data_IF_068109387296
#
_entry.id   IF_068109387296
#
_cell.length_a   1.000
_cell.length_b   1.000
_cell.length_c   1.000
_cell.angle_alpha   90.00
_cell.angle_beta   90.00
_cell.angle_gamma   90.00
#
_symmetry.space_group_name_H-M   'P 1'
#
loop_
_entity.id
_entity.type
_entity.pdbx_description
1 polymer ?
#
# COMPACT_ATOMS: atom_id res chain seq x y z
N UNK A 1 -4.80 -4.03 40.98
CA UNK A 1 -5.61 -5.49 40.59
C UNK A 1 -6.11 -5.48 39.43
N UNK A 2 -6.12 -6.57 38.94
CA UNK A 2 -6.55 -6.57 37.44
C UNK A 2 -8.08 -7.29 37.76
N UNK A 3 -8.40 -6.67 36.27
CA UNK A 3 -9.93 -6.94 36.24
C UNK A 3 -10.50 -8.69 36.19
N UNK A 4 -9.29 -9.48 35.87
CA UNK A 4 -9.68 -10.77 36.05
C UNK A 4 -9.14 -11.62 37.24
N UNK A 5 -9.72 -12.02 37.81
CA UNK A 5 -9.18 -12.95 38.97
C UNK A 5 -8.55 -14.32 39.06
N UNK A 6 -9.05 -14.63 38.21
CA UNK A 6 -8.61 -15.91 37.16
C UNK A 6 -7.79 -15.73 35.99
N UNK A 7 -6.75 -16.77 35.57
CA UNK A 7 -6.45 -16.87 33.74
C UNK A 7 -7.19 -17.17 33.06
N UNK A 8 -7.98 -18.36 34.16
CA UNK A 8 -9.43 -18.59 33.59
C UNK A 8 -10.41 -17.79 32.54
N UNK A 9 -10.70 -16.83 33.45
CA UNK A 9 -11.82 -15.97 33.27
C UNK A 9 -11.23 -15.04 32.08
N UNK A 10 -9.96 -14.40 32.17
CA UNK A 10 -9.62 -13.51 30.99
C UNK A 10 -9.70 -14.40 29.63
N UNK A 11 -8.99 -15.52 29.68
CA UNK A 11 -9.05 -16.38 28.23
C UNK A 11 -10.19 -16.53 28.04
N UNK A 12 -11.51 -16.69 28.67
CA UNK A 12 -12.55 -16.97 28.31
C UNK A 12 -13.54 -15.85 27.32
N UNK A 13 -13.22 -14.90 28.33
CA UNK A 13 -13.79 -13.70 27.81
C UNK A 13 -12.88 -13.05 26.66
N UNK A 14 -11.64 -13.22 26.59
CA UNK A 14 -11.21 -12.86 25.11
C UNK A 14 -12.02 -13.91 23.75
N UNK A 15 -11.99 -15.23 23.83
CA UNK A 15 -12.82 -16.13 23.50
C UNK A 15 -14.20 -15.43 23.19
N UNK A 16 -15.02 -15.28 24.07
CA UNK A 16 -16.21 -15.04 23.87
C UNK A 16 -16.14 -13.61 23.04
N UNK A 17 -15.44 -12.90 23.08
CA UNK A 17 -15.13 -11.31 22.47
C UNK A 17 -14.94 -11.79 21.12
N UNK A 18 -14.06 -12.85 20.41
CA UNK A 18 -13.34 -13.02 19.06
C UNK A 18 -14.88 -13.61 18.28
N UNK A 19 -15.35 -14.61 18.81
CA UNK A 19 -16.42 -15.67 18.29
C UNK A 19 -17.43 -14.84 18.31
N UNK A 20 -17.73 -13.54 19.10
CA UNK A 20 -18.88 -12.30 18.47
C UNK A 20 -18.74 -11.86 17.50
N UNK A 21 -17.38 -11.33 17.38
CA UNK A 21 -16.69 -10.40 16.07
C UNK A 21 -16.52 -11.70 15.01
N UNK A 22 -16.11 -12.70 14.85
CA UNK A 22 -16.30 -13.59 13.84
C UNK A 22 -17.40 -13.85 13.19
N UNK A 23 -18.88 -13.88 13.86
CA UNK A 23 -19.90 -13.74 13.37
C UNK A 23 -20.11 -12.63 12.82
N UNK A 24 -20.29 -11.48 13.26
CA UNK A 24 -20.37 -9.98 12.76
C UNK A 24 -19.39 -9.44 11.44
N UNK A 25 -18.36 -10.03 11.66
CA UNK A 25 -17.26 -9.36 10.49
C UNK A 25 -17.41 -9.43 9.33
N UNK A 26 -18.06 -10.73 8.72
CA UNK A 26 -18.96 -10.76 7.97
C UNK A 26 -20.05 -9.74 7.21
N UNK A 27 -20.58 -9.48 8.24
CA UNK A 27 -21.76 -8.60 8.15
C UNK A 27 -21.38 -7.28 7.55
N UNK A 28 -22.98 -7.29 6.20
CA UNK A 28 -23.02 -6.54 5.47
C UNK A 28 -23.04 -4.90 5.93
N UNK A 29 -24.16 -4.74 6.78
CA UNK A 29 -24.68 -4.05 6.97
C UNK A 29 -23.82 -3.28 8.28
N UNK A 30 -23.43 -2.00 8.06
CA UNK A 30 -22.00 -0.87 8.65
C UNK A 30 -22.65 -1.34 10.26
N UNK A 31 -23.83 -0.90 10.04
CA UNK A 31 -24.47 -0.37 12.10
C UNK A 31 -23.93 -1.83 12.67
N UNK A 32 -24.24 -3.20 12.30
CA UNK A 32 -24.06 -4.10 13.08
C UNK A 32 -22.10 -4.22 13.35
N UNK A 33 -21.75 -4.05 11.67
CA UNK A 33 -20.38 -3.76 11.63
C UNK A 33 -19.43 -3.16 12.91
N UNK A 34 -19.94 -1.54 12.54
CA UNK A 34 -19.04 -1.11 13.18
C UNK A 34 -18.77 -1.09 14.94
N UNK A 35 -20.27 -1.67 16.18
CA UNK A 35 -20.10 -1.53 17.02
C UNK A 35 -18.77 -2.72 17.24
N UNK A 36 -19.31 -4.11 16.60
CA UNK A 36 -18.18 -5.44 16.87
C UNK A 36 -16.84 -4.88 16.80
N UNK A 37 -16.31 -4.57 15.42
CA UNK A 37 -15.02 -3.66 15.12
C UNK A 37 -14.68 -2.56 16.87
N UNK A 38 -15.45 -1.72 17.36
CA UNK A 38 -15.23 -1.18 18.08
C UNK A 38 -15.17 -1.94 19.94
N UNK A 39 -15.87 -3.34 19.85
CA UNK A 39 -16.02 -4.26 20.81
C UNK A 39 -14.37 -4.83 20.54
N UNK A 40 -13.93 -5.09 19.52
CA UNK A 40 -12.35 -6.23 19.64
C UNK A 40 -11.14 -4.95 19.46
N UNK A 41 -11.96 -3.51 19.46
CA UNK A 41 -10.72 -2.46 19.77
C UNK A 41 -10.46 -2.53 21.66
N UNK A 42 -12.06 -2.21 21.68
CA UNK A 42 -11.89 -2.06 23.57
C UNK A 42 -11.56 -3.68 23.92
N UNK A 43 -11.46 -4.58 23.63
CA UNK A 43 -10.79 -6.05 23.99
C UNK A 43 -9.37 -6.34 23.45
N UNK A 44 -8.88 -5.49 22.56
CA UNK A 44 -7.54 -5.46 22.44
C UNK A 44 -7.02 -4.55 23.52
N UNK A 45 -7.03 -3.50 23.48
CA UNK A 45 -6.63 -2.34 24.52
C UNK A 45 -7.25 -2.47 26.22
N UNK A 46 -7.44 -3.80 26.47
CA UNK A 46 -7.70 -4.01 27.74
C UNK A 46 -7.68 -5.49 28.13
N UNK A 47 -8.24 -6.49 27.50
CA UNK A 47 -8.59 -8.34 27.77
C UNK A 47 -6.93 -8.34 27.29
N UNK A 48 -7.05 -8.08 26.10
CA UNK A 48 -5.52 -8.52 25.39
C UNK A 48 -4.25 -8.13 26.05
N UNK A 49 -4.25 -6.89 26.29
CA UNK A 49 -3.15 -6.58 26.08
C UNK A 49 -2.40 -6.87 28.05
N UNK A 50 -3.93 -7.12 28.76
CA UNK A 50 -3.55 -7.45 30.43
C UNK A 50 -3.54 -9.35 30.27
N UNK A 51 -4.09 -9.69 29.28
CA UNK A 51 -3.22 -11.20 28.90
C UNK A 51 -1.63 -11.22 28.69
N UNK A 52 -1.11 -10.31 27.88
CA UNK A 52 0.04 -10.25 27.39
C UNK A 52 0.72 -9.84 28.18
N UNK A 53 0.46 -9.23 29.34
CA UNK A 53 1.31 -8.64 30.14
C UNK A 53 1.45 -9.19 31.42
N UNK A 54 0.27 -9.90 32.16
CA UNK A 54 -0.24 -10.87 33.00
C UNK A 54 0.36 -12.10 33.02
N UNK A 55 0.30 -12.44 31.98
CA UNK A 55 -0.03 -14.14 31.80
C UNK A 55 1.42 -14.74 31.00
N UNK A 56 2.43 -15.68 31.16
CA UNK A 56 3.27 -16.49 30.91
C UNK A 56 2.61 -17.13 29.14
N UNK A 57 2.81 -16.72 27.95
CA UNK A 57 2.92 -17.61 27.03
C UNK A 57 1.21 -16.40 26.83
N UNK A 58 0.58 -15.67 27.32
CA UNK A 58 -0.50 -14.87 26.65
C UNK A 58 -0.89 -14.36 25.46
N UNK A 59 0.38 -13.90 24.23
CA UNK A 59 1.02 -13.92 23.19
C UNK A 59 0.19 -14.51 22.50
N UNK A 60 0.61 -15.95 22.62
CA UNK A 60 0.93 -16.57 21.99
C UNK A 60 -0.80 -17.74 22.02
N UNK A 61 -1.15 -17.53 22.82
CA UNK A 61 -2.66 -18.07 23.20
C UNK A 61 -3.94 -17.13 22.17
N UNK A 62 -3.30 -16.07 22.53
CA UNK A 62 -4.21 -14.85 21.70
C UNK A 62 -3.81 -14.69 20.09
N UNK A 63 -3.09 -15.41 19.39
CA UNK A 63 -2.37 -15.35 18.29
C UNK A 63 -3.34 -16.73 18.00
N UNK A 64 -3.33 -17.88 18.53
CA UNK A 64 -4.37 -18.73 18.39
C UNK A 64 -5.55 -18.38 18.31
N UNK A 65 -6.17 -17.95 19.49
CA UNK A 65 -7.78 -16.89 19.14
C UNK A 65 -7.78 -16.31 17.88
N UNK A 66 -6.95 -15.32 17.86
CA UNK A 66 -6.91 -14.32 16.68
C UNK A 66 -6.90 -14.62 15.39
N UNK A 67 -6.33 -16.09 14.77
CA UNK A 67 -6.17 -16.81 13.52
C UNK A 67 -6.70 -16.50 13.15
N UNK A 68 -7.98 -17.26 13.09
CA UNK A 68 -9.28 -17.96 12.36
C UNK A 68 -10.17 -16.09 12.15
N UNK A 69 -9.98 -15.30 12.55
CA UNK A 69 -10.65 -14.04 12.88
C UNK A 69 -9.42 -12.73 11.35
N UNK A 70 -8.53 -13.05 11.61
CA UNK A 70 -7.22 -12.13 10.57
C UNK A 70 -8.06 -12.21 9.34
N UNK A 71 -8.33 -13.41 8.09
CA UNK A 71 -7.94 -13.34 7.18
C UNK A 71 -9.45 -12.06 7.35
N UNK A 72 -10.51 -12.56 7.34
CA UNK A 72 -11.64 -11.68 7.49
C UNK A 72 -11.54 -10.38 7.44
N UNK A 73 -10.90 -9.54 8.67
CA UNK A 73 -10.05 -8.75 8.95
C UNK A 73 -9.49 -7.84 7.78
N UNK A 74 -9.29 -8.85 7.26
CA UNK A 74 -7.80 -8.06 6.20
C UNK A 74 -8.58 -7.82 5.09
N UNK A 75 -9.63 -8.98 4.82
CA UNK A 75 -10.31 -8.61 3.68
C UNK A 75 -11.39 -7.64 3.78
N UNK A 76 -11.63 -7.04 5.04
CA UNK A 76 -12.64 -5.89 5.19
C UNK A 76 -11.43 -4.91 4.97
N UNK A 77 -10.46 -4.63 4.81
CA UNK A 77 -9.21 -3.30 4.48
C UNK A 77 -10.00 -2.95 3.16
N UNK A 78 -10.54 -3.45 2.19
CA UNK A 78 -11.10 -3.62 0.97
C UNK A 78 -12.50 -2.37 0.30
N UNK A 79 -13.54 -2.34 1.94
CA UNK A 79 -14.64 -2.48 1.80
C UNK A 79 -15.24 -1.12 1.19
N UNK A 80 -15.99 -1.12 0.20
CA UNK A 80 -16.40 0.43 -0.13
C UNK A 80 -16.68 1.15 0.74
N UNK A 81 -17.34 0.84 1.67
CA UNK A 81 -17.72 2.03 3.13
C UNK A 81 -16.41 2.68 3.43
N UNK A 82 -16.03 3.63 2.99
CA UNK A 82 -14.49 4.45 4.39
C UNK A 82 -15.10 3.94 5.87
N UNK A 83 -16.09 4.08 6.01
CA UNK A 83 -16.35 3.77 8.05
C UNK A 83 -15.77 2.59 7.93
N UNK A 84 -16.49 2.10 7.81
CA UNK A 84 -16.08 0.46 8.16
C UNK A 84 -14.47 -0.12 7.39
N UNK A 85 -14.25 0.27 6.59
CA UNK A 85 -12.69 0.20 6.14
C UNK A 85 -11.60 0.83 7.51
N UNK A 86 -12.00 2.16 7.54
CA UNK A 86 -11.19 2.63 8.71
C UNK A 86 -11.41 2.20 10.05
N UNK A 87 -12.42 1.25 10.82
CA UNK A 87 -12.83 0.83 11.61
C UNK A 87 -11.83 -0.88 11.75
N UNK A 88 -11.44 -1.42 10.85
CA UNK A 88 -11.24 -2.33 10.27
C UNK A 88 -9.26 -1.98 10.52
N UNK A 89 -9.17 -1.08 10.04
CA UNK A 89 -8.16 -0.29 9.94
C UNK A 89 -7.42 -0.11 11.73
N UNK A 90 -8.17 0.65 12.15
CA UNK A 90 -8.09 0.85 13.61
C UNK A 90 -7.94 -0.84 14.71
N UNK A 91 -8.89 -1.29 14.17
CA UNK A 91 -9.27 -3.22 15.11
C UNK A 91 -7.33 -3.40 14.68
N UNK A 92 -6.95 -4.18 13.17
CA UNK A 92 -5.89 -4.14 13.07
C UNK A 92 -4.65 -3.51 14.16
N UNK A 93 -4.49 -2.10 13.58
CA UNK A 93 -3.61 -1.25 14.64
C UNK A 93 -3.68 -1.91 16.33
N UNK A 94 -4.70 -1.33 16.87
CA UNK A 94 -5.29 -1.87 18.42
C UNK A 94 -4.60 -2.97 18.49
N UNK A 95 -4.53 -4.16 17.32
CA UNK A 95 -4.45 -5.84 17.96
C UNK A 95 -2.49 -5.80 17.81
N UNK A 96 -2.26 -4.97 16.11
CA UNK A 96 -0.57 -4.61 16.64
C UNK A 96 -0.21 -4.10 18.05
N UNK A 97 -0.60 -3.26 18.23
CA UNK A 97 -0.35 -2.19 19.57
C UNK A 97 -0.10 -2.93 20.97
N UNK A 98 -1.30 -3.72 20.96
CA UNK A 98 -1.52 -4.27 22.25
C UNK A 98 -1.05 -5.89 22.40
N UNK A 99 -1.18 -6.88 21.30
CA UNK A 99 -0.28 -8.27 21.28
C UNK A 99 0.59 -8.42 20.85
N UNK A 100 0.72 -8.07 19.40
CA UNK A 100 2.21 -8.26 18.66
C UNK A 100 2.42 -7.45 17.25
N UNK A 101 3.14 -7.32 17.22
CA UNK A 101 3.33 -6.19 15.75
C UNK A 101 3.35 -7.38 14.95
N UNK A 102 4.16 -8.02 15.14
CA UNK A 102 4.43 -9.31 13.91
C UNK A 102 2.89 -10.22 13.65
N UNK A 103 2.59 -9.78 14.62
CA UNK A 103 1.33 -11.13 13.68
C UNK A 103 0.35 -10.70 13.36
N UNK A 104 0.08 -9.29 13.40
CA UNK A 104 -0.62 -8.54 12.96
C UNK A 104 -0.27 -8.17 10.82
N UNK A 105 1.10 -7.88 11.31
CA UNK A 105 1.82 -7.70 9.77
C UNK A 105 1.99 -8.87 9.01
N UNK A 106 2.50 -9.59 9.93
CA UNK A 106 2.32 -11.20 9.29
C UNK A 106 0.95 -11.39 8.03
N UNK A 107 -0.25 -11.52 8.80
CA UNK A 107 -1.59 -11.43 7.66
C UNK A 107 -2.00 -10.23 6.92
N UNK A 108 -1.48 -9.13 7.18
CA UNK A 108 -1.22 -8.00 6.14
C UNK A 108 -0.44 -8.35 5.11
N UNK A 109 1.02 -8.83 5.37
CA UNK A 109 1.80 -9.01 4.62
C UNK A 109 1.36 -10.14 3.60
N UNK A 110 0.63 -11.12 4.25
CA UNK A 110 -0.03 -12.21 3.04
C UNK A 110 -0.65 -11.86 1.82
N UNK A 111 -0.13 -11.31 1.50
CA UNK A 111 -0.64 -10.97 -0.13
C UNK A 111 -0.90 -11.98 -0.70
N UNK A 112 -1.85 -13.05 -1.18
CA UNK A 112 -2.52 -13.82 -1.70
C UNK A 112 -2.06 -13.37 -3.12
N UNK A 113 -0.63 -13.47 -3.77
CA UNK A 113 -0.32 -13.71 -5.32
C UNK A 113 -1.26 -14.88 -5.11
N UNK A 114 -2.56 -15.39 -5.68
CA UNK A 114 -3.00 -16.46 -6.57
C UNK A 114 -2.01 -17.20 -7.44
N UNK A 115 -0.90 -17.70 -6.92
CA UNK A 115 -0.01 -18.34 -8.00
C UNK A 115 -1.10 -19.59 -8.19
N UNK A 116 -1.46 -19.27 -9.62
CA UNK A 116 -3.04 -20.52 -10.19
C UNK A 116 -2.38 -21.74 -9.95
N UNK A 117 -2.89 -22.67 -8.59
CA UNK A 117 -2.74 -23.81 -8.45
C UNK A 117 -3.39 -24.76 -10.02
N UNK A 118 -2.50 -25.80 -10.20
CA UNK A 118 -2.86 -26.06 -11.82
C UNK A 118 -4.49 -26.75 -11.71
N UNK A 119 -5.10 -26.27 -12.97
CA UNK A 119 -6.31 -26.77 -13.55
C UNK A 119 -6.71 -25.88 -14.88
N UNK A 120 -6.89 -26.43 -15.76
CA UNK A 120 -6.68 -25.84 -17.09
C UNK A 120 -7.78 -25.04 -17.17
N UNK A 121 -7.14 -23.56 -16.87
CA UNK A 121 -7.05 -22.21 -17.69
C UNK A 121 -6.12 -21.61 -16.90
N UNK A 122 -5.10 -20.67 -17.39
CA UNK A 122 -4.37 -20.49 -17.45
C UNK A 122 -4.44 -18.56 -17.51
N UNK A 123 -5.48 -18.32 -16.46
CA UNK A 123 -5.80 -17.50 -16.11
C UNK A 123 -4.98 -16.48 -15.21
N UNK A 124 -4.34 -15.32 -15.23
CA UNK A 124 -3.33 -14.81 -14.50
C UNK A 124 -3.18 -14.56 -13.37
N UNK A 125 -1.96 -14.41 -12.39
CA UNK A 125 -2.34 -14.51 -11.61
C UNK A 125 -2.58 -13.63 -10.81
N UNK A 126 -3.87 -13.64 -10.07
CA UNK A 126 -5.40 -13.14 -9.71
C UNK A 126 -4.90 -12.27 -8.61
N UNK A 127 -3.94 -10.94 -8.94
CA UNK A 127 -3.38 -10.24 -7.73
C UNK A 127 -4.95 -9.50 -7.29
N UNK A 128 -4.93 -9.43 -6.11
CA UNK A 128 -5.72 -8.48 -4.93
C UNK A 128 -6.10 -7.33 -5.83
N UNK A 129 -7.29 -6.71 -5.84
CA UNK A 129 -7.93 -5.53 -5.84
C UNK A 129 -6.93 -4.63 -5.66
N UNK A 130 -6.31 -3.78 -6.78
CA UNK A 130 -5.55 -2.66 -6.46
C UNK A 130 -5.78 -1.79 -5.00
N UNK A 131 -7.15 -1.56 -4.54
CA UNK A 131 -7.57 -0.69 -3.17
C UNK A 131 -7.38 -1.58 -2.00
N UNK A 132 -6.91 -3.21 -1.85
CA UNK A 132 -6.85 -3.87 -1.49
C UNK A 132 -5.26 -3.88 -1.11
N UNK A 133 -4.96 -3.99 -1.73
CA UNK A 133 -3.30 -3.57 -2.36
C UNK A 133 -2.67 -2.00 -1.56
N UNK A 134 -3.45 -1.17 -1.43
CA UNK A 134 -3.09 0.37 -1.23
C UNK A 134 -3.60 0.41 0.22
N UNK A 135 -4.90 -0.10 0.43
CA UNK A 135 -5.06 -0.27 1.87
C UNK A 135 -4.52 -1.14 2.79
N UNK A 136 -3.50 -2.56 2.64
CA UNK A 136 -2.73 -2.59 3.48
C UNK A 136 -1.26 -2.15 3.52
N UNK A 137 -0.55 -1.35 2.36
CA UNK A 137 0.43 -0.70 2.62
C UNK A 137 0.30 0.51 3.77
N UNK A 138 -1.36 1.02 3.76
CA UNK A 138 -1.80 2.22 4.44
C UNK A 138 -1.46 1.36 5.74
N UNK A 139 -2.25 0.18 6.43
CA UNK A 139 -2.14 -0.43 7.81
C UNK A 139 -0.64 -0.44 7.93
N UNK A 140 0.33 -1.25 7.04
CA UNK A 140 1.71 -1.56 7.48
C UNK A 140 2.31 -0.33 8.06
N UNK A 141 1.83 1.27 7.03
CA UNK A 141 2.41 2.31 7.68
C UNK A 141 2.27 2.82 8.93
N UNK A 142 0.72 2.73 8.96
CA UNK A 142 0.42 3.09 9.92
C UNK A 142 0.76 2.31 11.58
N UNK A 143 1.16 0.57 11.21
CA UNK A 143 1.69 0.11 12.16
C UNK A 143 3.18 0.47 12.48
N UNK A 144 3.77 1.11 11.35
CA UNK A 144 5.11 1.53 11.60
C UNK A 144 5.43 2.87 12.78
N UNK A 145 4.19 3.60 12.28
CA UNK A 145 3.96 5.51 13.29
C UNK A 145 3.83 4.93 14.54
N UNK A 146 2.87 3.64 15.02
CA UNK A 146 2.78 3.61 15.90
C UNK A 146 3.77 2.33 17.22
N UNK A 147 4.39 1.27 16.60
CA UNK A 147 4.67 0.10 16.59
C UNK A 147 6.58 0.45 16.78
N UNK A 148 7.01 1.47 15.65
CA UNK A 148 8.10 1.79 15.29
C UNK A 148 8.73 0.06 14.48
N UNK A 149 9.64 0.16 14.11
CA UNK A 149 10.59 -0.72 13.58
C UNK A 149 11.51 -1.54 14.18
N UNK A 150 11.58 -2.89 14.46
CA UNK A 150 12.77 -4.07 14.78
C UNK A 150 14.28 -3.40 13.88
N UNK A 151 15.25 -2.61 13.90
CA UNK A 151 16.13 -2.66 13.69
C UNK A 151 16.95 -3.78 13.68
N UNK A 152 17.20 -4.49 12.43
CA UNK A 152 18.29 -5.90 12.55
C UNK A 152 19.70 -4.99 12.26
N UNK A 153 20.10 -4.01 13.47
CA UNK A 153 21.21 -3.61 12.90
C UNK A 153 22.14 -4.10 14.00
N UNK A 154 23.44 -4.92 13.29
CA UNK A 154 24.17 -5.26 14.48
C UNK A 154 25.21 -4.06 15.36
N UNK A 155 24.88 -4.73 16.81
CA UNK A 155 25.93 -4.44 17.57
C UNK A 155 25.40 -3.68 18.84
N UNK A 156 24.50 -4.30 19.38
CA UNK A 156 23.29 -3.48 20.61
C UNK A 156 23.10 -4.19 20.71
N UNK A 157 23.55 -4.44 22.35
CA UNK A 157 22.65 -5.94 23.21
C UNK A 157 21.39 -5.42 24.38
N UNK A 158 20.44 -5.50 23.25
CA UNK A 158 18.90 -5.37 23.89
C UNK A 158 18.74 -6.65 24.68
N UNK A 159 19.47 -6.71 26.03
CA UNK A 159 18.66 -7.97 26.77
C UNK A 159 17.38 -7.74 27.24
N UNK A 160 16.49 -8.50 26.87
CA UNK A 160 15.13 -8.84 27.14
C UNK A 160 14.17 -9.06 25.92
N UNK A 161 14.02 -9.78 24.85
CA UNK A 161 13.54 -10.74 24.06
C UNK A 161 13.64 -11.74 24.51
N UNK A 162 12.67 -12.52 24.95
CA UNK A 162 12.09 -14.01 24.71
C UNK A 162 11.48 -13.99 23.61
N UNK A 163 12.08 -14.71 22.68
CA UNK A 163 11.90 -15.62 22.25
C UNK A 163 10.60 -15.67 20.67
N UNK A 164 11.49 -15.29 19.45
CA UNK A 164 10.61 -15.29 18.50
C UNK A 164 11.44 -14.78 17.50
N UNK A 165 12.17 -15.77 16.47
CA UNK A 165 13.43 -15.96 15.28
C UNK A 165 12.86 -15.42 14.32
N UNK A 166 11.47 -15.55 14.14
CA UNK A 166 10.94 -15.02 12.57
C UNK A 166 9.99 -13.90 12.68
N UNK A 167 10.58 -12.55 13.24
CA UNK A 167 9.64 -11.63 12.84
C UNK A 167 9.27 -11.17 11.11
N UNK A 168 8.13 -11.32 11.10
CA UNK A 168 7.48 -10.55 9.75
C UNK A 168 7.51 -9.42 9.61
N UNK A 169 8.28 -8.71 10.71
CA UNK A 169 7.70 -6.91 10.75
C UNK A 169 9.19 -6.60 10.95
N UNK A 170 10.17 -6.65 9.57
CA UNK A 170 11.54 -6.14 9.84
C UNK A 170 11.72 -5.45 8.10
N UNK A 171 12.62 -4.56 8.14
CA UNK A 171 12.25 -3.78 7.25
C UNK A 171 13.26 -4.51 5.66
N UNK A 172 13.24 -5.35 5.57
CA UNK A 172 13.81 -6.16 4.67
C UNK A 172 12.67 -6.82 4.05
N UNK A 173 11.33 -7.52 4.97
CA UNK A 173 10.38 -7.95 4.39
C UNK A 173 9.29 -6.80 3.82
N UNK A 174 9.54 -5.70 4.69
CA UNK A 174 8.65 -4.58 4.01
C UNK A 174 8.47 -4.05 2.89
N UNK A 175 9.99 -4.09 2.89
CA UNK A 175 11.26 -3.63 1.51
C UNK A 175 10.95 -3.95 0.53
N UNK A 176 10.90 -5.81 0.41
CA UNK A 176 10.64 -6.88 -0.29
C UNK A 176 9.20 -6.84 -1.02
N UNK A 177 8.30 -6.93 0.09
CA UNK A 177 6.25 -6.99 -0.62
C UNK A 177 6.71 -5.39 -1.00
N UNK A 178 6.99 -4.00 -0.93
CA UNK A 178 6.96 -2.71 -1.38
C UNK A 178 7.25 -2.74 -3.11
N UNK A 179 8.25 -3.68 -2.85
CA UNK A 179 9.42 -3.98 -4.72
C UNK A 179 8.65 -4.61 -5.08
N UNK A 180 8.18 -5.50 -4.64
CA UNK A 180 7.16 -6.65 -5.60
C UNK A 180 6.10 -5.70 -5.95
N UNK A 181 5.42 -5.28 -5.28
CA UNK A 181 4.07 -3.87 -5.63
C UNK A 181 4.67 -3.03 -7.09
N UNK A 182 5.76 -2.57 -6.77
CA UNK A 182 6.45 -1.63 -7.97
C UNK A 182 6.47 -2.35 -8.75
N UNK A 183 7.30 -3.61 -9.05
CA UNK A 183 7.47 -4.37 -9.96
C UNK A 183 5.97 -5.09 -10.65
N UNK A 184 5.07 -5.60 -10.16
CA UNK A 184 3.97 -5.76 -10.35
C UNK A 184 2.71 -5.54 -10.85
N UNK A 185 2.57 -3.86 -10.32
CA UNK A 185 1.33 -3.29 -9.79
C UNK A 185 1.36 -1.97 -10.91
N UNK A 186 0.57 -2.21 -12.21
CA UNK A 186 0.67 -1.38 -13.25
C UNK A 186 -0.09 0.14 -12.48
N UNK A 187 -1.05 -0.01 -11.59
CA UNK A 187 -1.45 0.78 -11.06
C UNK A 187 -1.32 2.14 -10.01
N UNK A 188 -0.98 3.66 -10.52
CA UNK A 188 -0.63 4.47 -9.80
C UNK A 188 -1.06 4.66 -8.44
N UNK A 189 -2.19 4.30 -7.81
CA UNK A 189 -2.22 4.33 -6.89
C UNK A 189 -1.64 3.23 -5.78
N UNK A 190 -1.72 1.82 -6.04
CA UNK A 190 -0.75 1.10 -5.81
C UNK A 190 0.63 1.51 -5.45
N UNK A 191 1.03 2.23 -6.67
CA UNK A 191 2.64 2.14 -6.80
C UNK A 191 3.28 3.31 -5.67
N UNK A 192 2.29 4.16 -5.33
CA UNK A 192 2.11 5.65 -5.15
C UNK A 192 2.42 5.06 -3.31
N UNK A 193 1.27 4.40 -2.82
CA UNK A 193 1.35 3.53 -1.69
C UNK A 193 2.65 2.94 -1.47
N UNK A 194 3.03 1.89 -2.16
CA UNK A 194 4.16 1.11 -2.12
C UNK A 194 5.40 1.92 -1.76
N UNK A 195 5.63 3.10 -2.68
CA UNK A 195 6.57 4.19 -3.01
C UNK A 195 6.61 4.96 -0.93
N UNK A 196 5.73 5.42 -0.97
CA UNK A 196 5.24 5.92 0.75
C UNK A 196 5.82 4.82 1.90
N UNK A 197 5.33 3.67 1.59
CA UNK A 197 5.54 2.44 2.24
C UNK A 197 7.03 2.25 2.73
N UNK A 198 7.97 2.09 1.24
CA UNK A 198 9.61 2.40 0.73
C UNK A 198 10.20 3.48 1.90
N UNK A 199 9.54 4.64 1.70
CA UNK A 199 9.99 6.06 1.88
C UNK A 199 10.09 5.72 4.09
N UNK A 200 8.95 5.39 3.81
CA UNK A 200 8.33 5.39 5.32
C UNK A 200 9.82 4.35 6.03
N UNK A 201 10.17 3.05 5.74
CA UNK A 201 11.11 2.39 6.17
C UNK A 201 12.05 3.04 6.25
N UNK A 202 12.63 3.66 5.18
CA UNK A 202 13.84 4.28 4.82
C UNK A 202 14.05 5.32 5.78
N UNK A 203 13.19 6.22 6.45
CA UNK A 203 13.34 7.04 6.94
C UNK A 203 13.59 6.67 8.57
N UNK A 204 13.05 4.82 8.68
CA UNK A 204 13.82 4.63 10.23
C UNK A 204 15.24 3.93 9.92
N UNK A 205 14.93 3.13 8.88
CA UNK A 205 17.23 2.24 8.47
C UNK A 205 18.10 2.74 8.06
N UNK A 206 17.42 3.89 7.07
CA UNK A 206 18.66 4.86 6.38
C UNK A 206 18.07 4.15 4.95
N UNK A 207 19.05 4.94 4.02
CA UNK A 207 19.10 4.88 2.50
C UNK A 207 19.52 3.88 2.12
N UNK A 208 20.74 3.35 2.67
CA UNK A 208 21.38 1.44 2.03
C UNK A 208 20.65 0.82 2.11
N UNK A 209 19.28 0.32 3.22
CA UNK A 209 18.58 -0.44 3.20
C UNK A 209 17.96 -0.42 1.78
N UNK A 210 17.53 0.22 0.50
CA UNK A 210 16.93 0.23 -0.76
C UNK A 210 17.71 0.09 -1.88
N UNK A 211 18.81 0.10 -1.49
CA UNK A 211 20.08 0.26 -2.53
C UNK A 211 19.89 -1.34 -3.15
N UNK A 212 19.87 -2.27 -2.67
CA UNK A 212 19.77 -3.50 -3.10
C UNK A 212 18.42 -3.65 -3.92
N UNK A 213 17.18 -3.25 -3.32
CA UNK A 213 16.01 -3.16 -4.17
C UNK A 213 16.01 -2.56 -4.97
N UNK A 214 16.25 -1.08 -5.41
CA UNK A 214 16.41 -0.43 -6.36
C UNK A 214 17.02 -0.59 -7.79
N UNK A 215 18.11 -1.67 -7.69
CA UNK A 215 19.15 -1.88 -8.52
C UNK A 215 18.69 -3.44 -8.75
N UNK A 216 17.06 -3.83 -8.24
CA UNK A 216 16.73 -5.26 -8.97
C UNK A 216 15.48 -4.55 -9.95
N UNK A 217 15.41 -3.15 -10.28
CA UNK A 217 14.44 -2.81 -10.91
C UNK A 217 15.01 -2.61 -12.48
N UNK A 218 14.58 -3.30 -13.83
CA UNK A 218 15.33 -3.50 -14.76
C UNK A 218 15.61 -2.23 -15.16
N UNK A 219 14.87 -1.19 -15.19
CA UNK A 219 14.87 0.36 -16.14
C UNK A 219 15.41 1.35 -15.51
N UNK A 220 16.43 2.28 -15.86
CA UNK A 220 17.05 3.02 -15.12
C UNK A 220 16.25 4.27 -14.75
N UNK A 221 15.18 4.78 -15.71
CA UNK A 221 14.11 6.20 -15.78
C UNK A 221 13.57 5.27 -14.35
N UNK A 222 12.70 4.18 -14.35
CA UNK A 222 11.81 3.66 -13.18
C UNK A 222 12.95 3.62 -11.78
N UNK A 223 13.89 3.77 -12.23
CA UNK A 223 15.24 3.47 -10.39
C UNK A 223 15.08 5.11 -9.84
N UNK A 224 15.41 6.19 -10.99
CA UNK A 224 15.58 7.60 -10.61
C UNK A 224 14.16 8.16 -10.12
N UNK A 225 13.43 7.81 -11.19
CA UNK A 225 11.51 8.49 -10.93
C UNK A 225 11.14 7.45 -9.24
N UNK A 226 11.71 6.17 -8.72
CA UNK A 226 11.38 6.23 -7.71
C UNK A 226 12.41 6.90 -6.57
N UNK A 227 13.80 6.40 -6.92
CA UNK A 227 14.86 7.19 -5.62
C UNK A 227 14.48 8.75 -5.26
N UNK A 228 14.03 10.11 -6.36
CA UNK A 228 13.24 11.03 -6.69
C UNK A 228 12.28 11.34 -5.47
N UNK A 229 10.77 10.35 -5.95
CA UNK A 229 9.86 10.53 -4.94
C UNK A 229 10.00 9.83 -3.41
N UNK A 230 10.70 9.12 -3.13
CA UNK A 230 11.27 8.42 -2.11
C UNK A 230 12.08 9.92 -1.68
N UNK A 231 12.99 10.64 -2.05
CA UNK A 231 14.39 11.82 -2.07
C UNK A 231 12.76 12.40 -1.26
N UNK A 232 11.83 13.37 -2.18
CA UNK A 232 10.93 14.13 -2.26
C UNK A 232 9.70 13.70 -0.85
N UNK A 233 9.53 12.40 -0.63
CA UNK A 233 9.11 12.39 0.68
C UNK A 233 9.25 12.60 1.58
N UNK A 234 10.51 12.15 1.85
CA UNK A 234 11.79 12.19 2.94
C UNK A 234 11.87 13.74 3.40
N UNK A 235 12.45 14.71 2.36
CA UNK A 235 12.09 15.61 2.13
C UNK A 235 10.92 17.08 2.28
N UNK A 236 9.90 16.33 1.88
CA UNK A 236 8.90 16.74 2.37
C UNK A 236 8.24 17.03 3.59
N UNK A 237 8.98 15.70 4.22
CA UNK A 237 8.39 16.15 5.53
C UNK A 237 8.92 16.86 6.58
N UNK A 238 10.01 17.10 6.30
CA UNK A 238 11.18 18.80 7.04
C UNK A 238 10.29 19.94 7.17
N UNK A 239 9.24 20.62 6.43
CA UNK A 239 8.50 21.38 5.97
C UNK A 239 7.55 21.64 6.65
N UNK A 240 6.52 20.91 6.95
CA UNK A 240 4.74 21.13 7.18
C UNK A 240 4.67 21.19 8.73
N UNK A 241 5.11 21.94 9.26
CA UNK A 241 4.14 23.04 10.65
C UNK A 241 3.91 24.31 10.63
N UNK A 242 3.34 24.40 9.76
CA UNK A 242 2.46 25.87 9.82
C UNK A 242 1.24 26.25 8.85
N UNK A 243 0.26 25.57 9.66
CA UNK A 243 -0.19 27.13 9.28
C UNK A 243 -1.42 26.87 8.10
N UNK A 244 -2.91 26.22 8.04
CA UNK A 244 -3.78 27.00 7.41
C UNK A 244 -4.29 28.19 7.46
N UNK A 245 -3.65 28.78 5.83
CA UNK A 245 -4.79 30.25 5.46
C UNK A 245 -5.62 29.63 4.26
N UNK A 246 -7.03 29.60 4.51
CA UNK A 246 -7.87 29.51 3.69
C UNK A 246 -7.54 30.96 2.30
N UNK A 247 -7.52 30.35 0.83
CA UNK A 247 -7.99 31.89 0.39
C UNK A 247 -8.99 31.41 -0.81
N UNK A 248 -9.97 32.32 -0.88
CA UNK A 248 -11.46 32.01 -1.27
C UNK A 248 -11.38 31.67 -2.94
N UNK A 249 -12.58 30.80 -3.09
CA UNK A 249 -12.69 30.59 -4.30
C UNK A 249 -14.06 31.52 -5.35
N UNK A 250 -13.15 32.03 -6.53
CA UNK A 250 -14.25 32.64 -7.06
C UNK A 250 -14.76 31.70 -8.30
N UNK A 251 -15.95 32.45 -7.91
CA UNK A 251 -17.11 31.31 -9.35
C UNK A 251 -16.30 31.66 -10.71
N UNK A 252 -16.96 31.10 -11.62
CA UNK A 252 -16.35 31.34 -13.12
C UNK A 252 -18.35 31.99 -13.36
N UNK A 253 -18.47 32.93 -14.14
CA UNK A 253 -19.51 33.21 -14.93
C UNK A 253 -19.40 33.15 -15.80
N UNK A 254 -20.53 32.52 -16.86
CA UNK A 254 -20.66 31.95 -18.36
C UNK A 254 -21.13 33.56 -18.86
N UNK A 255 -20.46 33.66 -19.94
CA UNK A 255 -21.40 34.58 -21.28
C UNK A 255 -20.86 34.31 -22.15
N UNK A 256 -21.50 33.49 -23.12
CA UNK A 256 -21.40 33.44 -24.98
C UNK A 256 -21.28 35.00 -25.51
N UNK A 257 -20.38 34.82 -26.81
CA UNK A 257 -21.21 35.55 -28.10
C UNK A 257 -19.63 35.76 -28.91
N UNK A 258 -19.99 34.95 -30.22
CA UNK A 258 -19.14 34.88 -31.32
C UNK A 258 -20.45 35.61 -32.40
N UNK A 259 -19.89 36.35 -33.82
CA UNK A 259 -18.50 36.13 -34.32
C UNK A 259 -18.24 37.89 -34.70
N UNK A 260 -17.16 37.83 -35.38
CA UNK A 260 -16.61 38.58 -36.33
C UNK A 260 -15.46 38.09 -37.16
N UNK A 261 -15.57 38.09 -38.27
CA UNK A 261 -14.45 38.06 -39.31
C UNK A 261 -13.70 38.93 -40.04
N UNK A 262 -12.57 39.28 -39.79
CA UNK A 262 -11.27 40.29 -40.15
C UNK A 262 -9.73 39.82 -40.31
N UNK A 263 -9.80 39.73 -41.91
CA UNK A 263 -8.23 39.41 -42.65
C UNK A 263 -7.31 40.71 -41.76
N UNK A 264 -6.52 40.39 -41.24
CA UNK A 264 -5.23 40.76 -41.97
C UNK A 264 -4.25 40.77 -41.06
N UNK A 265 -2.89 40.21 -41.64
CA UNK A 265 -1.43 40.96 -41.19
C UNK A 265 -0.67 40.07 -40.39
N UNK A 266 0.69 39.19 -40.63
CA UNK A 266 1.42 38.61 -40.37
C UNK A 266 2.04 39.75 -39.14
N UNK A 267 2.43 39.63 -37.91
CA UNK A 267 3.26 39.59 -36.83
C UNK A 267 3.40 38.44 -35.97
N UNK A 268 4.68 37.96 -36.64
CA UNK A 268 5.03 36.32 -35.58
C UNK A 268 5.44 36.82 -34.17
N UNK A 269 4.98 36.49 -33.38
CA UNK A 269 4.89 36.19 -31.91
C UNK A 269 6.03 35.20 -31.92
N UNK A 270 6.73 35.37 -30.80
CA UNK A 270 7.93 34.50 -29.77
C UNK A 270 7.12 33.14 -29.86
N UNK A 271 7.26 31.65 -30.38
CA UNK A 271 6.85 30.93 -29.87
C UNK A 271 6.67 30.13 -28.33
N UNK A 272 5.19 30.63 -28.24
CA UNK A 272 4.69 29.78 -27.09
C UNK A 272 4.66 28.48 -26.48
N UNK A 273 5.39 27.96 -25.66
CA UNK A 273 5.99 26.72 -25.32
C UNK A 273 4.18 25.77 -25.93
N UNK A 274 5.19 24.79 -26.90
CA UNK A 274 4.16 24.12 -26.94
C UNK A 274 3.84 22.81 -26.14
N UNK A 275 2.50 22.85 -25.82
CA UNK A 275 2.15 22.29 -24.53
C UNK A 275 2.78 20.58 -25.01
N UNK A 276 3.26 20.46 -24.26
CA UNK A 276 3.93 18.83 -24.17
C UNK A 276 2.99 18.37 -24.05
N UNK A 277 2.46 16.67 -24.65
CA UNK A 277 1.35 16.30 -24.05
C UNK A 277 1.74 14.82 -24.32
N UNK A 278 1.00 13.85 -23.69
CA UNK A 278 1.54 12.05 -23.83
C UNK A 278 0.47 11.72 -24.94
N UNK A 279 1.86 11.24 -25.18
CA UNK A 279 1.46 10.69 -26.82
C UNK A 279 0.61 9.77 -26.85
N UNK A 280 0.34 9.02 -25.54
CA UNK A 280 0.09 7.24 -25.46
C UNK A 280 -1.62 7.65 -24.75
N UNK A 281 -1.99 8.67 -23.66
CA UNK A 281 -3.25 9.09 -23.03
C UNK A 281 -3.77 10.45 -23.42
N UNK A 282 -3.11 11.50 -24.04
CA UNK A 282 -3.51 12.36 -24.47
C UNK A 282 -3.48 13.76 -22.94
N UNK A 283 -3.22 13.41 -21.98
CA UNK A 283 -3.14 14.37 -21.12
C UNK A 283 -1.46 15.05 -21.12
N UNK A 284 -2.23 16.43 -21.11
CA UNK A 284 -1.18 17.71 -20.89
C UNK A 284 -1.18 17.96 -19.81
N UNK A 285 -0.03 18.08 -19.34
CA UNK A 285 0.42 19.21 -17.88
C UNK A 285 1.64 19.99 -18.32
N UNK A 286 1.24 21.92 -18.26
CA UNK A 286 2.19 22.68 -18.70
C UNK A 286 3.47 22.58 -17.78
N UNK A 287 3.75 21.73 -16.87
CA UNK A 287 5.02 21.62 -16.50
C UNK A 287 5.45 20.28 -17.07
N UNK A 288 5.08 19.56 -18.01
CA UNK A 288 5.88 18.37 -18.84
C UNK A 288 7.08 19.32 -19.74
N UNK A 289 6.46 20.69 -20.14
CA UNK A 289 7.35 21.22 -21.12
C UNK A 289 8.99 21.52 -20.41
N UNK A 290 8.43 21.93 -19.21
CA UNK A 290 10.28 22.38 -18.32
C UNK A 290 10.32 21.28 -17.82
N UNK A 291 10.05 20.06 -17.67
CA UNK A 291 10.61 19.11 -16.81
C UNK A 291 10.32 17.82 -17.21
N UNK A 292 11.04 16.84 -18.28
CA UNK A 292 11.04 16.12 -18.85
C UNK A 292 10.78 14.98 -17.75
N UNK A 293 11.60 14.58 -16.67
CA UNK A 293 11.43 14.14 -15.51
C UNK A 293 9.78 13.52 -15.21
N UNK A 294 9.12 14.58 -15.21
CA UNK A 294 7.59 14.57 -15.17
C UNK A 294 6.49 13.87 -16.36
N UNK A 295 7.07 14.21 -17.27
CA UNK A 295 6.33 13.36 -18.39
C UNK A 295 6.91 11.74 -17.95
N UNK A 296 8.01 11.61 -17.94
CA UNK A 296 8.58 10.24 -17.59
C UNK A 296 7.79 9.42 -16.42
N UNK A 297 7.68 9.99 -15.32
CA UNK A 297 6.96 9.79 -14.12
C UNK A 297 5.53 9.40 -14.69
N UNK A 298 4.96 10.31 -15.10
CA UNK A 298 3.52 10.18 -15.75
C UNK A 298 3.52 8.89 -16.60
N UNK A 299 4.40 8.60 -17.45
CA UNK A 299 4.91 7.69 -18.50
C UNK A 299 4.58 6.13 -17.48
N UNK A 300 5.69 6.23 -16.42
CA UNK A 300 5.75 5.33 -15.17
C UNK A 300 4.65 5.43 -14.24
N UNK A 301 4.39 6.19 -13.82
CA UNK A 301 3.44 6.47 -12.48
C UNK A 301 1.73 6.75 -13.11
N UNK A 302 1.58 7.38 -14.26
CA UNK A 302 0.09 8.06 -14.03
C UNK A 302 -0.53 7.59 -15.48
N UNK A 303 0.11 6.79 -16.38
CA UNK A 303 -0.23 6.79 -17.94
C UNK A 303 -1.35 5.76 -18.05
N UNK A 304 -2.53 5.93 -17.97
CA UNK A 304 -3.47 4.69 -18.37
C UNK A 304 -3.58 3.70 -19.53
N UNK A 305 -2.62 4.93 -20.05
CA UNK A 305 -2.30 3.75 -21.59
C UNK A 305 -1.30 3.05 -21.90
N UNK A 306 -0.40 2.40 -20.67
CA UNK A 306 0.66 1.97 -20.28
C UNK A 306 0.70 1.18 -19.45
N UNK A 307 1.19 -0.28 -19.43
CA UNK A 307 1.11 -1.23 -18.72
C UNK A 307 2.81 -2.07 -18.44
N UNK A 308 3.09 -2.60 -17.83
CA UNK A 308 4.62 -3.65 -17.68
C UNK A 308 3.67 -5.09 -17.97
N UNK A 309 4.58 -5.78 -19.17
CA UNK A 309 4.21 -6.67 -19.24
C UNK A 309 4.43 -8.08 -18.41
N UNK A 310 4.19 -8.90 -17.98
CA UNK A 310 4.03 -10.07 -16.63
C UNK A 310 4.90 -11.03 -17.13
N UNK A 311 5.80 -11.27 -18.21
CA UNK A 311 6.47 -11.75 -18.79
C UNK A 311 7.84 -11.79 -18.79
N UNK A 312 7.60 -10.27 -19.17
CA UNK A 312 9.52 -9.76 -19.92
C UNK A 312 9.32 -8.56 -19.40
N UNK A 313 8.41 -8.09 -18.73
CA UNK A 313 8.99 -6.94 -17.91
C UNK A 313 8.82 -5.37 -18.86
N UNK A 314 8.42 -5.77 -20.09
CA UNK A 314 8.45 -4.67 -21.12
C UNK A 314 6.87 -3.98 -20.48
N UNK A 315 7.34 -2.16 -20.41
CA UNK A 315 6.05 -1.47 -20.50
C UNK A 315 5.88 -1.67 -22.18
N UNK A 316 4.38 -1.68 -22.08
CA UNK A 316 3.54 -1.81 -23.24
C UNK A 316 2.41 -1.03 -23.45
N UNK A 317 1.42 -0.51 -24.52
CA UNK A 317 0.29 0.11 -24.67
C UNK A 317 -0.33 -0.64 -23.79
N UNK A 318 -1.94 -0.49 -23.02
CA UNK A 318 -2.76 -1.69 -22.96
C UNK A 318 -3.25 -2.29 -23.52
N UNK A 319 -3.57 -1.89 -25.08
CA UNK A 319 -4.13 -1.98 -26.07
C UNK A 319 -3.75 -3.05 -26.53
N UNK A 320 -2.25 -2.94 -26.67
CA UNK A 320 -1.11 -3.81 -27.48
C UNK A 320 -0.84 -4.82 -26.69
N UNK A 321 -0.96 -5.14 -25.48
CA UNK A 321 -0.13 -6.20 -24.17
C UNK A 321 -0.47 -7.64 -24.74
N UNK A 322 -1.85 -7.94 -25.61
CA UNK A 322 -2.55 -9.42 -25.68
C UNK A 322 -1.31 -9.60 -27.26
N UNK A 323 -1.14 -8.83 -27.85
CA UNK A 323 -0.51 -9.16 -29.48
C UNK A 323 0.99 -9.16 -28.86
N UNK A 324 1.98 -8.35 -27.89
CA UNK A 324 3.28 -7.88 -27.26
C UNK A 324 3.13 -9.63 -26.70
N UNK A 325 2.40 -10.05 -26.18
CA UNK A 325 2.33 -11.54 -25.16
C UNK A 325 1.83 -12.66 -26.04
N UNK A 326 1.40 -12.28 -27.60
CA UNK A 326 1.30 -13.50 -28.29
C UNK A 326 2.74 -13.86 -29.19
N UNK A 327 3.30 -12.22 -29.54
CA UNK A 327 4.29 -12.42 -30.66
C UNK A 327 5.84 -12.24 -30.46
N UNK A 328 5.73 -10.94 -29.30
CA UNK A 328 6.92 -10.15 -28.84
C UNK A 328 7.39 -10.63 -27.97
N UNK A 329 6.77 -10.77 -26.99
CA UNK A 329 7.00 -11.62 -25.44
C UNK A 329 8.17 -12.64 -25.56
N UNK A 330 9.43 -12.08 -25.39
CA UNK A 330 10.57 -13.35 -25.21
C UNK A 330 10.21 -14.29 -24.55
N UNK A 331 9.59 -14.22 -22.33
CA UNK A 331 9.03 -15.06 -22.13
C UNK A 331 7.81 -16.00 -22.70
N UNK A 332 7.17 -15.97 -23.55
CA UNK A 332 6.11 -16.75 -24.49
C UNK A 332 6.72 -17.62 -24.79
N UNK A 333 7.78 -17.62 -25.91
CA UNK A 333 8.65 -18.07 -26.80
C UNK A 333 9.35 -19.29 -26.40
N UNK A 334 9.17 -19.81 -25.02
CA UNK A 334 9.91 -20.88 -24.80
C UNK A 334 9.14 -21.59 -24.86
N UNK A 335 7.87 -21.81 -25.04
CA UNK A 335 7.22 -22.98 -25.18
C UNK A 335 6.95 -23.94 -26.44
N UNK A 336 7.47 -23.66 -27.32
CA UNK A 336 7.41 -24.76 -28.81
C UNK A 336 8.57 -24.37 -29.58
N UNK A 337 9.62 -24.87 -29.20
CA UNK A 337 10.18 -25.76 -30.19
C UNK A 337 11.05 -26.95 -29.88
N UNK A 338 10.73 -28.00 -30.03
CA UNK A 338 11.32 -29.78 -30.12
C UNK A 338 11.09 -30.38 -28.89
#
# INVERSE_FOLDING_TARGET
KGVWADKGDAVSGAHAAIYAVRKCVTDKIANVFLPCMRLLQAAANSVFNEMVSSMPRGSRDLHAILEPLMPALTDRLSDPNKRCQESTRNAILAIAVNVDPSFATHHVLKITFRRGAGGRAAAAPSLLPNKALSARCDVLQAVIDTCGLVSTDAGGVAENAHGSSNSSFTAPVLLTMAFDLLKQCPASEVRSSAVSLAAKVCSLVGRDAIKPFIKSIERQSQREAIETEIDRILNGRRGSNSSSKSAPRRRPQTQDSRPNSGLTKEQQPAAAPTPVVCQFCGYSDPEFANQSDLLDLHYWRDCPSLTQCYGCGQVVELAGLAEHRAVECEAAAGGGET
#
